data_IF_141761244489
#
_entry.id   IF_141761244489
#
_cell.length_a   1.000
_cell.length_b   1.000
_cell.length_c   1.000
_cell.angle_alpha   90.00
_cell.angle_beta   90.00
_cell.angle_gamma   90.00
#
_symmetry.space_group_name_H-M   'P 1'
#
loop_
_entity.id
_entity.type
_entity.pdbx_description
1 polymer ?
#
# COMPACT_ATOMS: atom_id res chain seq x y z
N UNK A 1 -11.84 0.28 2.10
CA UNK A 1 -10.69 -0.96 3.44
C UNK A 1 -10.84 -2.53 2.70
N UNK A 2 -9.54 -3.01 2.63
CA UNK A 2 -9.82 -4.13 2.89
C UNK A 2 -10.14 -5.56 3.20
N UNK A 3 -10.75 -6.41 2.63
CA UNK A 3 -11.52 -7.54 3.55
C UNK A 3 -10.30 -7.69 4.47
N UNK A 4 -10.65 -8.20 5.27
CA UNK A 4 -9.74 -8.15 6.55
C UNK A 4 -8.76 -9.57 6.21
N UNK A 5 -9.60 -10.94 6.14
CA UNK A 5 -8.52 -12.26 5.30
C UNK A 5 -7.64 -11.63 4.30
N UNK A 6 -7.93 -10.95 3.48
CA UNK A 6 -7.18 -10.45 2.12
C UNK A 6 -6.09 -9.09 2.70
N UNK A 7 -6.56 -8.89 3.84
CA UNK A 7 -5.57 -7.63 4.42
C UNK A 7 -4.32 -8.47 5.23
N UNK A 8 -4.54 -9.53 5.71
CA UNK A 8 -3.76 -10.55 6.54
C UNK A 8 -3.21 -11.45 6.08
N UNK A 9 -3.53 -11.95 4.58
CA UNK A 9 -2.49 -12.66 3.63
C UNK A 9 -1.65 -11.90 2.73
N UNK A 10 -2.22 -10.57 2.53
CA UNK A 10 -1.06 -9.31 2.14
C UNK A 10 0.04 -9.07 3.01
N UNK A 11 -0.58 -8.64 4.40
CA UNK A 11 0.49 -8.56 5.14
C UNK A 11 1.67 -9.68 5.30
N UNK A 12 1.36 -10.93 5.75
CA UNK A 12 1.69 -12.18 5.73
C UNK A 12 2.67 -12.23 4.28
N UNK A 13 2.40 -11.99 2.87
CA UNK A 13 3.31 -12.33 1.86
C UNK A 13 4.27 -11.02 1.52
N UNK A 14 3.87 -9.98 2.32
CA UNK A 14 4.80 -9.25 2.52
C UNK A 14 6.09 -9.14 3.44
N UNK A 15 6.08 -10.36 4.45
CA UNK A 15 7.18 -10.80 4.81
C UNK A 15 8.12 -9.93 5.89
N UNK A 16 7.08 -9.13 7.23
CA UNK A 16 7.52 -7.90 8.22
C UNK A 16 8.47 -8.48 8.79
N UNK A 17 10.22 -8.43 8.84
CA UNK A 17 11.16 -8.24 9.78
C UNK A 17 11.12 -7.02 10.69
N UNK A 18 11.50 -7.19 12.48
CA UNK A 18 11.78 -6.12 13.08
C UNK A 18 12.52 -4.93 11.90
N UNK A 19 12.49 -3.55 12.02
CA UNK A 19 13.10 -2.59 11.53
C UNK A 19 12.55 -2.36 10.01
N UNK A 20 11.72 -3.39 9.24
CA UNK A 20 11.37 -3.10 8.04
C UNK A 20 10.91 -1.74 7.92
N UNK A 21 11.07 -0.92 6.50
CA UNK A 21 10.43 0.37 5.95
C UNK A 21 9.53 0.21 5.14
N UNK A 22 8.04 0.48 5.94
CA UNK A 22 6.90 -0.05 5.05
C UNK A 22 6.08 1.76 4.70
N UNK A 23 5.73 1.42 3.47
CA UNK A 23 4.73 2.51 2.85
C UNK A 23 3.41 2.24 3.28
N UNK A 24 2.15 2.41 4.23
CA UNK A 24 1.15 2.17 4.08
C UNK A 24 -0.11 3.21 2.78
N UNK A 25 -0.06 2.92 1.48
CA UNK A 25 -0.89 3.71 0.67
C UNK A 25 -1.98 3.17 0.84
N UNK A 26 -2.74 4.68 0.79
CA UNK A 26 -4.35 4.77 0.98
C UNK A 26 -4.59 4.29 2.24
N UNK A 27 -4.10 4.60 3.52
CA UNK A 27 -4.60 3.12 4.86
C UNK A 27 -5.95 3.83 5.62
N UNK A 28 -6.31 4.46 5.01
CA UNK A 28 -7.71 5.07 5.64
C UNK A 28 -7.78 5.39 7.13
N UNK A 29 -8.55 4.81 8.13
CA UNK A 29 -8.46 5.26 9.35
C UNK A 29 -7.11 4.71 10.06
N UNK A 30 -5.81 3.67 10.13
CA UNK A 30 -4.46 3.49 9.70
C UNK A 30 -4.71 1.97 10.96
N UNK A 31 -5.77 1.27 9.91
CA UNK A 31 -5.61 -0.69 10.92
C UNK A 31 -4.46 -0.78 10.49
N UNK A 32 -4.36 -1.16 9.21
CA UNK A 32 -3.41 -1.99 8.60
C UNK A 32 -2.24 -0.95 9.05
N UNK A 33 -1.32 -0.16 9.22
CA UNK A 33 -0.81 0.78 9.59
C UNK A 33 -0.28 0.16 11.11
N UNK A 34 -1.26 0.05 11.74
CA UNK A 34 -1.46 -0.46 13.22
C UNK A 34 -0.79 -1.84 13.35
N UNK A 35 -1.44 -2.79 12.38
CA UNK A 35 -1.06 -4.00 12.68
C UNK A 35 0.21 -4.14 12.01
N UNK A 36 0.95 -3.51 11.37
CA UNK A 36 2.18 -3.65 10.38
C UNK A 36 3.37 -3.19 11.50
N UNK A 37 2.96 -1.94 12.70
CA UNK A 37 3.81 -1.36 13.31
C UNK A 37 3.89 -2.37 14.57
N UNK A 38 2.91 -2.91 15.14
CA UNK A 38 3.14 -3.91 16.02
C UNK A 38 3.49 -5.26 15.52
N UNK A 39 4.06 -5.76 14.23
CA UNK A 39 4.43 -6.48 13.73
C UNK A 39 6.36 -6.22 13.70
N UNK A 40 6.64 -5.10 13.85
CA UNK A 40 8.39 -4.20 14.14
C UNK A 40 8.18 -3.46 13.23
N UNK A 41 7.38 -3.30 12.15
CA UNK A 41 7.51 -2.11 11.48
C UNK A 41 7.60 -0.95 11.17
N UNK A 42 8.82 0.06 10.52
CA UNK A 42 8.68 1.36 10.40
C UNK A 42 7.72 1.71 9.64
N UNK A 43 6.67 2.53 9.53
CA UNK A 43 5.29 2.86 8.96
C UNK A 43 5.36 4.46 9.09
N UNK A 44 4.89 4.40 7.56
CA UNK A 44 4.55 6.05 7.08
C UNK A 44 3.41 4.93 6.56
N UNK A 45 2.49 6.14 6.83
CA UNK A 45 0.99 6.47 6.08
C UNK A 45 0.87 6.91 5.24
N UNK A 46 0.46 6.87 3.84
CA UNK A 46 0.23 8.15 2.99
C UNK A 46 -1.75 7.95 2.92
N UNK A 47 -2.24 8.84 2.79
CA UNK A 47 -3.72 9.14 3.02
C UNK A 47 -4.21 10.48 1.87
N UNK A 48 -5.19 10.30 1.04
CA UNK A 48 -5.56 11.33 0.57
C UNK A 48 -6.09 12.38 0.70
N UNK A 49 -7.10 11.79 1.29
CA UNK A 49 -8.38 12.86 2.50
C UNK A 49 -7.67 13.01 3.36
N UNK A 50 -7.64 14.04 3.64
CA UNK A 50 -7.27 15.08 5.18
C UNK A 50 -8.14 14.29 5.93
N UNK A 51 -9.46 14.33 6.03
CA UNK A 51 -10.24 14.23 7.19
C UNK A 51 -9.93 12.89 7.75
N UNK A 52 -9.60 11.61 7.09
CA UNK A 52 -9.28 10.34 7.17
C UNK A 52 -7.73 10.38 7.87
N UNK A 53 -6.76 11.09 7.63
CA UNK A 53 -5.56 11.51 7.89
C UNK A 53 -5.61 11.53 9.52
N UNK A 54 -6.43 12.95 9.39
CA UNK A 54 -6.62 13.03 10.63
C UNK A 54 -7.04 12.32 11.82
N UNK A 55 -8.29 11.50 10.97
CA UNK A 55 -8.87 10.64 12.04
C UNK A 55 -7.96 9.69 12.44
N UNK A 56 -7.04 8.99 11.44
CA UNK A 56 -6.01 7.68 11.62
C UNK A 56 -4.73 8.22 12.76
N UNK A 57 -4.47 9.57 12.91
CA UNK A 57 -3.47 10.38 13.69
C UNK A 57 -4.01 9.94 14.99
N UNK A 58 -4.97 10.37 15.40
CA UNK A 58 -6.27 10.28 16.72
C UNK A 58 -6.08 9.23 17.03
N UNK A 59 -6.37 7.99 16.11
CA UNK A 59 -6.35 6.48 16.84
C UNK A 59 -5.19 5.85 16.86
N UNK A 60 -4.18 6.37 15.73
CA UNK A 60 -3.15 5.55 16.30
C UNK A 60 -2.54 5.99 17.43
N UNK A 61 -2.64 7.58 17.59
CA UNK A 61 -2.45 8.22 19.03
C UNK A 61 -2.61 7.19 20.36
N UNK A 62 -3.88 7.01 19.93
CA UNK A 62 -4.94 6.34 21.48
C UNK A 62 -4.25 4.99 21.14
N UNK A 63 -3.89 4.26 20.47
CA UNK A 63 -3.93 2.66 20.30
C UNK A 63 -2.21 3.07 20.98
N UNK A 64 -0.97 4.22 20.96
CA UNK A 64 0.39 3.79 21.20
C UNK A 64 1.29 3.59 20.24
N UNK A 65 0.55 3.32 19.10
CA UNK A 65 1.38 3.21 17.77
C UNK A 65 2.22 4.98 17.36
N UNK A 66 3.52 4.10 16.85
CA UNK A 66 4.39 4.78 16.42
C UNK A 66 4.36 5.22 14.80
N UNK A 67 3.50 5.95 14.06
CA UNK A 67 3.21 5.59 12.76
C UNK A 67 3.21 7.21 12.45
N UNK A 68 3.93 7.65 11.38
CA UNK A 68 4.07 8.59 10.86
C UNK A 68 2.86 8.72 9.69
N UNK A 69 2.06 9.76 9.66
CA UNK A 69 1.01 10.02 8.65
C UNK A 69 0.80 11.49 7.92
N UNK A 70 1.09 10.88 6.48
CA UNK A 70 1.21 12.01 5.64
C UNK A 70 0.01 12.40 4.52
N UNK A 71 -0.57 13.48 4.16
CA UNK A 71 -1.43 13.56 2.93
C UNK A 71 -0.86 14.14 2.15
N UNK A 72 -1.44 13.09 0.93
CA UNK A 72 -0.46 13.68 -0.69
C UNK A 72 -1.89 12.87 -1.57
N UNK A 73 -1.03 12.60 -2.42
CA UNK A 73 -1.60 11.73 -4.23
C UNK A 73 -0.96 10.45 -3.51
N UNK A 74 -2.26 9.43 -3.60
CA UNK A 74 -1.40 7.78 -3.15
C UNK A 74 -0.62 7.17 -4.37
N UNK A 75 -0.86 8.04 -5.69
CA UNK A 75 0.33 7.41 -6.72
C UNK A 75 0.74 8.11 -7.24
N UNK A 76 1.61 9.14 -6.43
CA UNK A 76 3.08 9.79 -6.14
C UNK A 76 3.90 9.22 -5.25
N UNK A 77 2.89 8.24 -4.48
CA UNK A 77 3.82 7.36 -2.87
C UNK A 77 4.35 9.05 -1.73
N UNK A 78 5.34 8.65 -1.53
CA UNK A 78 6.00 9.41 -0.15
C UNK A 78 7.40 9.29 -0.69
N UNK A 79 7.90 9.83 -1.84
CA UNK A 79 9.20 9.73 -1.74
C UNK A 79 10.41 10.36 -0.71
N UNK A 80 10.00 11.38 -0.12
CA UNK A 80 10.72 11.90 0.91
C UNK A 80 11.30 10.67 1.94
N UNK A 81 10.59 9.56 2.30
CA UNK A 81 10.46 8.37 2.97
C UNK A 81 11.06 7.39 2.17
N UNK A 82 11.45 7.72 1.16
CA UNK A 82 12.11 5.99 0.33
C UNK A 82 13.50 6.23 0.61
N UNK A 83 14.13 5.08 0.50
CA UNK A 83 13.73 3.63 -0.26
C UNK A 83 12.34 2.92 0.96
N UNK A 84 11.49 2.40 0.66
CA UNK A 84 11.02 1.49 1.34
C UNK A 84 11.29 -0.21 0.84
N UNK A 85 11.29 -1.08 2.42
CA UNK A 85 11.67 -2.21 1.73
C UNK A 85 10.19 -3.05 1.38
N UNK A 86 9.01 -2.45 1.99
CA UNK A 86 7.80 -3.23 1.54
C UNK A 86 6.45 -2.18 1.39
N UNK A 87 5.84 -1.80 0.35
CA UNK A 87 4.97 -0.75 -0.06
C UNK A 87 3.42 -1.93 0.09
N UNK A 88 2.54 -1.69 1.00
CA UNK A 88 1.03 -1.91 1.51
C UNK A 88 0.12 -0.67 0.56
N UNK A 89 -0.28 -1.55 -0.53
CA UNK A 89 -1.76 -0.75 -1.05
C UNK A 89 -2.76 -1.48 -0.64
N UNK A 90 -3.18 -0.32 0.01
CA UNK A 90 -4.91 -0.71 0.73
C UNK A 90 -5.92 -0.78 -0.20
N UNK A 91 -6.15 -1.06 -0.95
CA UNK A 91 -6.90 -1.19 -1.74
C UNK A 91 -6.26 -1.60 -3.64
N UNK A 92 -7.34 -1.66 -4.75
CA UNK A 92 -6.97 -1.75 -5.79
C UNK A 92 -6.06 -0.57 -6.42
N UNK A 93 -5.81 -1.18 -7.57
CA UNK A 93 -5.41 -0.15 -8.86
C UNK A 93 -5.82 -0.94 -10.23
N UNK A 94 -6.19 -0.22 -11.11
CA UNK A 94 -6.77 -0.27 -12.48
C UNK A 94 -5.23 -0.05 -13.41
N UNK A 95 -4.63 0.83 -13.01
CA UNK A 95 -2.96 1.34 -13.52
C UNK A 95 -1.89 1.19 -12.60
N UNK A 96 -0.82 0.05 -12.71
CA UNK A 96 0.36 0.09 -11.59
C UNK A 96 1.23 1.49 -11.40
N UNK A 97 0.84 2.02 -10.09
CA UNK A 97 2.12 3.47 -9.79
C UNK A 97 3.32 3.15 -10.14
N UNK A 98 4.00 3.46 -11.42
CA UNK A 98 5.41 2.98 -11.30
C UNK A 98 6.36 4.10 -10.19
N UNK A 99 5.29 4.67 -9.80
CA UNK A 99 6.46 6.03 -9.26
C UNK A 99 6.34 4.98 -7.34
N UNK A 100 5.42 4.44 -7.19
CA UNK A 100 5.28 3.42 -6.07
C UNK A 100 6.43 2.18 -6.02
N UNK A 101 6.68 1.69 -7.19
CA UNK A 101 7.61 0.59 -7.72
C UNK A 101 8.97 1.17 -7.34
N UNK A 102 9.30 2.73 -8.23
CA UNK A 102 10.49 3.27 -7.67
C UNK A 102 11.32 3.50 -6.78
N UNK A 103 9.93 3.59 -5.24
CA UNK A 103 10.37 3.29 -4.44
C UNK A 103 10.90 2.70 -3.69
N UNK A 104 10.66 1.41 -3.99
CA UNK A 104 11.47 0.01 -3.61
C UNK A 104 12.75 0.00 -3.26
N UNK A 105 12.87 -0.22 -2.28
CA UNK A 105 14.80 -0.70 -1.78
C UNK A 105 14.95 -2.08 -3.02
N UNK A 106 16.14 -2.16 -3.19
CA UNK A 106 16.48 -3.64 -3.58
C UNK A 106 15.96 -4.60 -2.98
N UNK A 107 15.65 -5.70 -3.61
CA UNK A 107 14.70 -6.97 -2.90
C UNK A 107 13.32 -6.51 -2.28
N UNK A 108 13.15 -4.99 -2.42
CA UNK A 108 11.41 -4.85 -1.66
C UNK A 108 10.37 -4.98 -2.10
N UNK A 109 9.66 -5.56 -1.99
CA UNK A 109 8.12 -5.92 -2.11
C UNK A 109 7.00 -5.06 -1.75
N UNK A 110 6.28 -4.96 -3.06
CA UNK A 110 4.82 -4.47 -3.07
C UNK A 110 3.43 -5.32 -3.23
N UNK A 111 2.86 -5.09 -2.27
CA UNK A 111 1.55 -6.24 -2.42
C UNK A 111 0.14 -5.42 -2.71
N UNK A 112 -0.49 -5.54 -3.29
CA UNK A 112 -1.73 -4.48 -4.24
C UNK A 112 -2.77 -5.35 -4.54
N UNK A 113 -4.18 -4.91 -5.09
CA UNK A 113 -5.51 -5.71 -5.88
C UNK A 113 -4.89 -5.03 -6.80
N UNK A 114 -4.84 -6.21 -7.97
CA UNK A 114 -4.75 -5.83 -9.41
C UNK A 114 -6.28 -6.54 -9.98
N UNK A 115 -7.25 -5.00 -10.51
CA UNK A 115 -8.24 -4.99 -10.71
C UNK A 115 -8.30 -4.55 -12.45
N UNK A 116 -7.16 -4.49 -13.07
CA UNK A 116 -7.18 -4.15 -14.38
C UNK A 116 -7.39 -4.87 -15.49
N UNK A 117 -8.19 -6.33 -15.53
CA UNK A 117 -9.07 -7.10 -16.07
C UNK A 117 -9.97 -8.14 -15.36
N UNK A 118 -10.57 -7.41 -14.78
CA UNK A 118 -12.28 -7.72 -14.45
C UNK A 118 -11.90 -8.71 -12.97
N UNK A 119 -12.20 -9.75 -12.66
CA UNK A 119 -12.01 -9.93 -11.25
C UNK A 119 -10.54 -9.66 -10.84
N UNK A 120 -10.63 -9.18 -9.38
CA UNK A 120 -9.45 -8.27 -8.73
C UNK A 120 -8.35 -9.96 -8.66
N UNK A 121 -7.28 -9.65 -8.32
CA UNK A 121 -6.21 -10.28 -7.80
C UNK A 121 -5.19 -9.91 -7.01
N UNK A 122 -4.79 -10.14 -5.73
CA UNK A 122 -3.23 -9.98 -5.46
C UNK A 122 -2.18 -10.30 -6.11
N UNK A 123 -1.49 -8.99 -6.20
CA UNK A 123 -0.13 -9.44 -6.74
C UNK A 123 0.88 -8.91 -5.74
N UNK A 124 1.77 -9.34 -6.08
CA UNK A 124 3.15 -9.19 -5.28
C UNK A 124 4.41 -8.77 -6.58
N UNK A 125 4.57 -7.54 -6.40
CA UNK A 125 5.91 -6.83 -6.50
C UNK A 125 7.10 -7.32 -6.13
N UNK A 126 8.33 -7.42 -7.01
CA UNK A 126 9.55 -7.37 -6.15
C UNK A 126 10.62 -6.74 -7.02
N UNK A 127 10.86 -6.08 -6.66
CA UNK A 127 12.45 -4.90 -6.77
C UNK A 127 13.64 -5.83 -6.90
N UNK A 128 14.42 -6.82 -7.83
CA UNK A 128 15.86 -6.79 -8.30
C UNK A 128 16.66 -5.91 -8.73
N UNK A 129 17.64 -5.19 -8.69
CA UNK A 129 18.27 -4.50 -8.73
C UNK A 129 17.44 -3.25 -9.59
N UNK A 130 17.35 -3.25 -10.67
CA UNK A 130 16.56 -2.24 -11.74
C UNK A 130 15.38 -3.15 -11.95
N UNK A 131 15.03 -4.25 -12.10
CA UNK A 131 14.49 -4.83 -12.38
C UNK A 131 13.02 -4.88 -11.58
N UNK A 132 11.91 -5.10 -12.04
CA UNK A 132 10.96 -5.52 -10.84
C UNK A 132 9.70 -6.25 -11.66
N UNK A 133 9.95 -7.63 -11.03
CA UNK A 133 9.29 -8.78 -11.28
C UNK A 133 7.66 -8.36 -10.61
N UNK A 134 6.92 -9.61 -11.06
CA UNK A 134 5.67 -10.04 -10.26
C UNK A 134 5.26 -10.91 -9.91
N UNK A 135 3.94 -11.57 -9.39
CA UNK A 135 3.71 -12.49 -9.42
C UNK A 135 2.30 -12.66 -8.73
N UNK A 136 0.99 -13.48 -9.07
CA UNK A 136 -0.05 -13.19 -8.71
C UNK A 136 -0.18 -14.30 -7.39
N UNK A 137 -1.01 -14.25 -6.44
CA UNK A 137 -0.73 -14.86 -5.07
C UNK A 137 -2.14 -15.23 -4.89
N UNK A 138 -3.57 -14.79 -5.42
CA UNK A 138 -4.46 -15.48 -5.02
C UNK A 138 -6.19 -14.33 -5.19
N UNK A 139 -7.10 -14.65 -5.92
CA UNK A 139 -7.83 -14.08 -6.17
C UNK A 139 -8.68 -13.48 -4.90
N UNK A 140 -8.78 -11.60 -5.35
CA UNK A 140 -9.93 -10.99 -3.86
C UNK A 140 -10.25 -9.62 -4.70
N UNK A 141 -11.10 -9.12 -4.26
CA UNK A 141 -11.84 -7.87 -4.60
C UNK A 141 -11.31 -7.02 -3.63
N UNK A 142 -11.40 -5.53 -4.19
CA UNK A 142 -11.42 -4.33 -3.63
C UNK A 142 -11.80 -3.13 -4.34
N UNK A 143 -12.04 -2.16 -3.59
CA UNK A 143 -12.51 -1.34 -4.02
C UNK A 143 -11.36 -0.43 -4.82
N UNK A 144 -10.92 0.02 -5.93
CA UNK A 144 -10.64 0.87 -6.63
C UNK A 144 -9.93 2.12 -6.10
N UNK A 145 -8.63 2.14 -5.64
CA UNK A 145 -8.55 3.52 -5.31
C UNK A 145 -8.66 4.79 -6.09
N UNK A 146 -9.28 5.63 -6.07
CA UNK A 146 -9.49 6.96 -6.91
C UNK A 146 -8.16 7.27 -7.65
N UNK A 147 -6.93 7.15 -7.19
CA UNK A 147 -5.90 7.92 -7.37
C UNK A 147 -5.18 7.01 -8.46
N UNK A 148 -5.57 5.79 -8.42
CA UNK A 148 -4.85 4.71 -9.18
C UNK A 148 -5.98 3.69 -10.14
N UNK A 149 -7.34 4.86 -10.57
CA UNK A 149 -7.99 4.26 -11.30
C UNK A 149 -7.31 4.53 -12.89
N UNK A 150 -7.81 4.12 -14.11
CA UNK A 150 -6.74 4.37 -15.48
C UNK A 150 -8.12 5.29 -15.80
N UNK A 151 -7.52 6.11 -16.24
CA UNK A 151 -7.92 7.25 -17.24
C UNK A 151 -8.83 6.78 -18.07
N UNK A 152 -10.24 7.71 -18.26
CA UNK A 152 -11.51 7.47 -19.18
C UNK A 152 -10.62 7.65 -20.80
N UNK A 153 -10.54 6.19 -21.51
CA UNK A 153 -10.34 6.22 -22.80
C UNK A 153 -11.41 6.39 -23.44
N UNK A 154 -11.78 7.80 -24.33
CA UNK A 154 -12.90 8.09 -25.16
C UNK A 154 -12.80 7.32 -26.85
N UNK A 155 -13.34 6.32 -26.40
CA UNK A 155 -13.48 5.80 -28.06
C UNK A 155 -14.38 6.18 -28.99
N UNK A 156 -14.03 7.13 -30.03
CA UNK A 156 -15.08 7.26 -30.71
C UNK A 156 -15.48 6.13 -31.90
#
# INVERSE_FOLDING_TARGET
MLPPMVLARMIQALDIVPGSRILDVAGGTGYASAVMERLGGDVVMLEADPALAERAKAILSDLGCDVTVQVGPVAEGYAAGAPYDLILVNGAYETVPDELLAQLADGGRLAAVDASEGAGRVVLFQRAGEAVGSRRLFDAAAPVIEGLRRAPSFQF
#
